data_IF_273374085117
#
_entry.id   IF_273374085117
#
_cell.length_a   1.000
_cell.length_b   1.000
_cell.length_c   1.000
_cell.angle_alpha   90.00
_cell.angle_beta   90.00
_cell.angle_gamma   90.00
#
_symmetry.space_group_name_H-M   'P 1'
#
loop_
_entity.id
_entity.type
_entity.pdbx_description
1 polymer ?
#
# COMPACT_ATOMS: atom_id res chain seq x y z
N UNK A 1 -19.03 -24.90 -66.09
CA UNK A 1 -18.20 -24.45 -65.52
C UNK A 1 -17.10 -25.77 -65.39
N UNK A 2 -16.09 -26.77 -65.95
CA UNK A 2 -15.58 -28.09 -65.83
C UNK A 2 -15.00 -27.82 -64.55
N UNK A 3 -14.95 -28.74 -63.99
CA UNK A 3 -13.67 -29.18 -62.95
C UNK A 3 -12.62 -30.22 -63.93
N UNK A 4 -11.43 -29.78 -63.43
CA UNK A 4 -10.90 -30.67 -64.03
C UNK A 4 -10.52 -32.10 -63.34
N UNK A 5 -10.12 -33.27 -63.59
CA UNK A 5 -10.06 -34.55 -62.63
C UNK A 5 -9.06 -34.17 -61.19
N UNK A 6 -8.06 -33.46 -61.94
CA UNK A 6 -7.33 -32.72 -61.02
C UNK A 6 -7.36 -31.72 -59.94
N UNK A 7 -7.99 -31.17 -59.81
CA UNK A 7 -8.62 -30.06 -59.16
C UNK A 7 -8.65 -30.29 -57.15
N UNK A 8 -9.35 -31.39 -57.39
CA UNK A 8 -9.20 -31.74 -55.72
C UNK A 8 -8.12 -31.85 -55.30
N UNK A 9 -7.04 -33.09 -56.10
CA UNK A 9 -5.88 -33.16 -55.43
C UNK A 9 -4.94 -32.23 -55.49
N UNK A 10 -4.82 -31.25 -56.25
CA UNK A 10 -4.49 -30.16 -56.45
C UNK A 10 -4.90 -29.09 -55.46
N UNK A 11 -5.72 -29.35 -54.68
CA UNK A 11 -6.06 -28.59 -53.86
C UNK A 11 -5.74 -29.24 -52.41
N UNK A 12 -5.86 -30.42 -51.92
CA UNK A 12 -5.29 -30.96 -51.13
C UNK A 12 -4.11 -30.39 -51.30
N UNK A 13 -3.07 -30.91 -51.89
CA UNK A 13 -1.73 -30.81 -52.35
C UNK A 13 -1.21 -29.52 -51.23
N UNK A 14 -2.32 -28.64 -52.43
CA UNK A 14 -2.29 -26.75 -51.41
C UNK A 14 -1.84 -26.65 -50.38
N UNK A 15 -3.48 -26.95 -49.85
CA UNK A 15 -3.59 -26.94 -47.86
C UNK A 15 -2.10 -27.97 -47.26
N UNK A 16 -1.73 -29.14 -48.01
CA UNK A 16 -0.87 -29.94 -46.94
C UNK A 16 0.21 -28.85 -46.99
N UNK A 17 1.03 -28.12 -48.03
CA UNK A 17 1.85 -27.30 -47.93
C UNK A 17 1.85 -26.21 -47.48
N UNK A 18 0.49 -25.60 -47.76
CA UNK A 18 0.45 -24.71 -46.51
C UNK A 18 0.32 -24.66 -45.07
N UNK A 19 0.18 -25.73 -45.13
CA UNK A 19 -0.09 -26.13 -43.59
C UNK A 19 1.89 -26.35 -42.98
N UNK A 20 2.44 -27.21 -43.49
CA UNK A 20 3.63 -26.95 -43.66
C UNK A 20 4.70 -26.05 -43.37
N UNK A 21 4.01 -25.22 -44.14
CA UNK A 21 5.30 -23.92 -44.15
C UNK A 21 4.59 -22.63 -43.15
N UNK A 22 3.47 -22.96 -42.73
CA UNK A 22 3.08 -22.47 -41.35
C UNK A 22 3.48 -22.70 -40.07
N UNK A 23 3.23 -24.23 -39.87
CA UNK A 23 4.34 -24.74 -39.01
C UNK A 23 5.78 -24.59 -38.72
N UNK A 24 6.37 -24.28 -39.80
CA UNK A 24 7.45 -24.01 -39.64
C UNK A 24 8.14 -22.69 -39.44
N UNK A 25 6.84 -21.75 -40.08
CA UNK A 25 6.94 -20.44 -39.51
C UNK A 25 6.72 -19.94 -38.16
N UNK A 26 6.17 -21.12 -37.67
CA UNK A 26 5.96 -20.64 -35.76
C UNK A 26 6.53 -21.06 -35.29
N UNK A 27 7.65 -22.32 -36.41
CA UNK A 27 8.84 -23.16 -34.63
C UNK A 27 9.87 -21.87 -35.26
N UNK A 28 10.13 -20.93 -36.31
CA UNK A 28 11.08 -19.69 -36.13
C UNK A 28 10.27 -18.44 -35.86
N UNK A 29 9.03 -18.15 -35.12
CA UNK A 29 9.14 -17.61 -34.78
C UNK A 29 8.91 -17.52 -32.98
N UNK A 30 8.84 -18.94 -32.82
CA UNK A 30 9.44 -19.07 -31.15
C UNK A 30 10.77 -19.41 -30.95
N UNK A 31 11.41 -19.51 -31.83
CA UNK A 31 13.16 -20.15 -31.93
C UNK A 31 14.14 -18.79 -32.03
N UNK A 32 14.53 -18.36 -31.61
CA UNK A 32 15.43 -17.12 -31.81
C UNK A 32 16.52 -17.33 -32.36
N UNK A 33 16.59 -19.20 -32.04
CA UNK A 33 18.23 -20.00 -32.86
C UNK A 33 18.21 -19.77 -33.93
N UNK A 34 17.45 -20.20 -34.68
CA UNK A 34 16.61 -20.75 -35.86
C UNK A 34 17.46 -19.53 -36.71
N UNK A 35 17.68 -19.43 -37.97
CA UNK A 35 17.65 -18.54 -39.06
C UNK A 35 16.43 -18.38 -39.44
N UNK A 36 16.11 -16.83 -39.30
CA UNK A 36 14.37 -16.42 -40.24
C UNK A 36 14.59 -16.69 -41.96
N UNK A 37 15.89 -17.36 -42.55
CA UNK A 37 15.61 -17.27 -43.76
C UNK A 37 14.83 -18.77 -44.36
N UNK A 38 14.26 -18.44 -45.57
CA UNK A 38 14.41 -19.48 -47.23
C UNK A 38 14.90 -20.65 -47.04
N UNK A 39 16.06 -20.64 -46.43
CA UNK A 39 16.97 -21.77 -46.50
C UNK A 39 16.43 -23.09 -45.10
N UNK A 40 16.17 -21.92 -43.95
CA UNK A 40 16.04 -22.25 -43.13
C UNK A 40 14.66 -22.48 -43.03
N UNK A 41 14.09 -22.11 -43.16
CA UNK A 41 12.09 -22.60 -44.29
C UNK A 41 11.88 -23.91 -44.62
N UNK A 42 12.48 -24.24 -45.96
CA UNK A 42 12.99 -24.64 -46.81
C UNK A 42 13.01 -26.05 -45.96
N UNK A 43 13.85 -26.09 -45.11
CA UNK A 43 14.68 -27.28 -44.42
C UNK A 43 13.52 -27.85 -43.25
N UNK A 44 12.70 -26.65 -42.89
CA UNK A 44 11.75 -27.27 -41.34
C UNK A 44 10.68 -27.76 -41.78
N UNK A 45 10.19 -27.20 -43.25
CA UNK A 45 8.70 -27.48 -43.22
C UNK A 45 8.95 -28.89 -44.63
N UNK A 46 10.17 -29.16 -44.92
CA UNK A 46 10.39 -29.74 -45.87
C UNK A 46 9.99 -29.45 -47.36
N UNK A 47 9.49 -28.13 -47.86
CA UNK A 47 8.71 -28.08 -49.34
C UNK A 47 10.37 -26.72 -49.71
N UNK A 48 10.64 -27.21 -51.05
CA UNK A 48 11.15 -27.01 -51.64
C UNK A 48 11.49 -25.29 -51.83
N UNK A 49 12.78 -24.54 -51.97
CA UNK A 49 12.74 -23.14 -51.70
C UNK A 49 12.10 -22.27 -52.93
N UNK A 50 11.84 -22.93 -54.41
CA UNK A 50 11.43 -22.54 -55.62
C UNK A 50 9.53 -22.33 -54.91
N UNK A 51 8.80 -23.54 -54.55
CA UNK A 51 7.45 -23.15 -54.03
C UNK A 51 7.27 -22.11 -53.09
N UNK A 52 8.33 -21.84 -51.86
CA UNK A 52 8.35 -21.01 -51.46
C UNK A 52 8.47 -19.25 -52.21
N UNK A 53 9.22 -19.31 -52.92
CA UNK A 53 9.23 -18.32 -53.72
C UNK A 53 8.14 -17.60 -54.36
N UNK A 54 7.26 -18.84 -55.31
CA UNK A 54 6.65 -18.71 -55.55
C UNK A 54 5.56 -18.28 -55.41
N UNK A 55 5.22 -18.72 -54.13
CA UNK A 55 4.30 -18.37 -53.24
C UNK A 55 4.23 -16.98 -52.56
N UNK A 56 5.16 -16.02 -52.28
CA UNK A 56 5.49 -15.12 -51.75
C UNK A 56 4.85 -14.53 -50.22
N UNK A 57 3.74 -14.98 -50.26
CA UNK A 57 3.55 -14.91 -48.56
C UNK A 57 4.53 -15.65 -47.93
N UNK A 58 4.92 -15.94 -47.69
CA UNK A 58 5.94 -17.07 -46.52
C UNK A 58 7.36 -15.92 -46.96
N UNK A 59 7.87 -15.76 -47.51
CA UNK A 59 8.56 -14.41 -47.35
C UNK A 59 8.18 -13.15 -47.01
N UNK A 60 6.87 -12.55 -46.84
CA UNK A 60 6.76 -11.38 -45.94
C UNK A 60 6.84 -11.88 -44.48
N UNK A 61 5.89 -12.96 -43.76
CA UNK A 61 6.07 -13.38 -42.61
C UNK A 61 7.87 -13.50 -42.29
N UNK A 62 8.56 -13.98 -43.29
CA UNK A 62 9.95 -14.24 -42.83
C UNK A 62 10.43 -12.84 -42.22
N UNK A 63 10.45 -11.96 -43.36
CA UNK A 63 10.70 -10.58 -43.04
C UNK A 63 9.84 -10.00 -41.69
N UNK A 64 8.77 -10.37 -41.40
CA UNK A 64 7.98 -9.60 -40.01
C UNK A 64 9.00 -10.14 -39.20
N UNK A 65 9.05 -11.78 -39.39
CA UNK A 65 10.00 -12.60 -38.55
C UNK A 65 10.76 -11.81 -38.05
N UNK A 66 11.84 -11.26 -38.73
CA UNK A 66 13.01 -10.76 -38.30
C UNK A 66 13.31 -9.37 -38.29
N UNK A 67 12.00 -8.72 -38.38
CA UNK A 67 11.86 -7.05 -37.67
C UNK A 67 11.32 -7.42 -36.50
N UNK A 68 10.48 -8.07 -36.13
CA UNK A 68 9.80 -8.76 -34.77
C UNK A 68 11.24 -8.88 -33.91
N UNK A 69 12.50 -9.45 -34.27
CA UNK A 69 13.39 -10.01 -33.52
C UNK A 69 14.44 -9.20 -33.41
N UNK A 70 14.62 -7.74 -34.48
CA UNK A 70 15.23 -6.74 -34.61
C UNK A 70 14.74 -6.27 -33.10
N UNK A 71 13.27 -5.53 -32.96
CA UNK A 71 12.59 -4.57 -32.42
C UNK A 71 12.79 -5.40 -30.82
N UNK A 72 12.49 -6.56 -30.56
CA UNK A 72 12.85 -7.57 -28.93
C UNK A 72 14.40 -7.16 -29.04
N UNK A 73 15.41 -7.19 -29.47
CA UNK A 73 16.82 -7.11 -29.12
C UNK A 73 16.56 -5.33 -28.68
N UNK A 74 16.21 -4.48 -29.74
CA UNK A 74 16.44 -3.10 -29.22
C UNK A 74 15.69 -3.02 -27.89
N UNK A 75 14.88 -3.47 -27.18
CA UNK A 75 13.54 -3.60 -26.27
C UNK A 75 14.13 -4.01 -25.09
N UNK A 76 15.08 -5.24 -24.99
CA UNK A 76 15.82 -6.23 -24.33
C UNK A 76 17.32 -5.23 -24.08
N UNK A 77 17.74 -4.62 -25.02
CA UNK A 77 18.88 -3.68 -24.42
C UNK A 77 18.83 -2.28 -23.55
N UNK A 78 17.42 -1.70 -24.42
CA UNK A 78 16.71 -0.52 -23.47
C UNK A 78 16.29 -1.05 -21.51
N UNK A 79 15.89 -2.07 -21.41
CA UNK A 79 15.57 -2.66 -20.65
C UNK A 79 16.90 -3.19 -19.38
N UNK A 80 18.07 -3.54 -20.17
CA UNK A 80 19.32 -4.24 -19.63
C UNK A 80 19.65 -2.71 -19.13
N UNK A 81 19.91 -1.50 -20.35
CA UNK A 81 20.65 -0.24 -19.98
C UNK A 81 19.97 0.13 -19.04
N UNK A 82 18.96 0.40 -18.45
CA UNK A 82 17.97 1.02 -17.08
C UNK A 82 17.39 -0.23 -16.39
N UNK A 83 18.35 -1.00 -15.82
CA UNK A 83 18.85 -2.10 -14.88
C UNK A 83 19.57 -1.13 -14.02
N UNK A 84 19.04 -0.67 -12.77
CA UNK A 84 20.22 -0.47 -12.05
C UNK A 84 21.08 -1.23 -11.73
N UNK A 85 22.19 -1.28 -11.26
CA UNK A 85 23.41 -2.26 -11.13
C UNK A 85 23.07 -3.02 -9.43
N UNK A 86 23.45 -4.80 -9.13
CA UNK A 86 23.63 -4.91 -7.96
C UNK A 86 24.46 -3.90 -6.74
N UNK A 87 25.58 -2.91 -7.48
CA UNK A 87 25.96 -2.25 -6.43
C UNK A 87 25.17 -0.67 -5.93
N UNK A 88 24.57 -0.42 -6.95
CA UNK A 88 23.67 0.53 -6.78
C UNK A 88 21.98 0.40 -5.84
N UNK A 89 22.08 -0.39 -6.32
CA UNK A 89 20.53 -1.57 -5.25
C UNK A 89 21.16 -1.66 -3.98
N UNK A 90 22.19 -1.67 -3.51
CA UNK A 90 22.76 -1.94 -2.31
C UNK A 90 23.16 -0.89 -1.56
N UNK A 91 23.63 0.10 -2.72
CA UNK A 91 23.54 1.91 -1.86
C UNK A 91 22.17 2.29 -1.10
N UNK A 92 21.30 2.04 -2.93
CA UNK A 92 20.27 2.64 -1.99
C UNK A 92 19.47 1.75 -1.11
N UNK A 93 19.68 0.47 -0.95
CA UNK A 93 18.83 -0.24 0.24
C UNK A 93 19.53 0.19 1.94
N UNK A 94 21.30 0.63 1.53
CA UNK A 94 22.04 1.20 2.83
C UNK A 94 21.24 2.73 3.56
N UNK A 95 21.13 3.31 2.39
CA UNK A 95 20.21 4.85 2.56
C UNK A 95 18.90 4.45 3.08
N UNK A 96 18.29 3.88 2.62
CA UNK A 96 16.56 3.11 3.57
C UNK A 96 17.01 3.01 4.87
N UNK A 97 17.87 1.72 5.00
CA UNK A 97 18.20 1.65 6.60
C UNK A 97 18.53 2.48 7.17
N UNK A 98 19.36 3.74 6.73
CA UNK A 98 20.00 4.87 7.79
C UNK A 98 18.32 5.41 7.70
N UNK A 99 17.91 5.87 6.45
CA UNK A 99 16.79 6.95 7.07
C UNK A 99 15.79 6.24 7.79
N UNK A 100 15.44 4.58 7.95
CA UNK A 100 14.26 4.41 8.81
C UNK A 100 14.77 4.48 10.23
N UNK A 101 15.98 4.01 10.01
CA UNK A 101 16.71 3.96 11.64
C UNK A 101 16.56 5.24 12.29
N UNK A 102 16.38 6.33 11.10
CA UNK A 102 16.86 7.65 11.78
C UNK A 102 15.39 7.90 12.76
N UNK A 103 14.25 7.48 12.06
CA UNK A 103 13.01 8.01 12.37
C UNK A 103 12.53 7.05 13.17
N UNK A 104 13.02 5.81 13.09
CA UNK A 104 12.46 4.79 14.62
C UNK A 104 13.18 5.81 15.27
N UNK A 105 14.49 6.10 15.82
CA UNK A 105 15.02 6.75 16.92
C UNK A 105 13.99 7.91 17.71
N UNK A 106 13.81 8.99 16.25
CA UNK A 106 13.36 10.17 16.72
C UNK A 106 11.67 9.87 16.83
N UNK A 107 10.87 8.48 16.52
CA UNK A 107 9.84 8.27 17.05
C UNK A 107 9.99 7.86 18.45
N UNK A 108 11.09 6.83 19.07
CA UNK A 108 11.02 6.62 20.07
C UNK A 108 11.80 7.78 20.81
N UNK A 109 12.74 8.81 21.02
CA UNK A 109 12.31 10.32 21.87
C UNK A 109 11.50 10.67 21.76
N UNK A 110 10.75 11.00 20.99
CA UNK A 110 9.13 11.37 21.02
C UNK A 110 8.35 10.37 22.02
N UNK A 111 8.00 9.56 21.73
CA UNK A 111 7.26 8.69 22.57
C UNK A 111 7.76 8.79 24.23
N UNK A 112 8.93 8.88 24.52
CA UNK A 112 9.64 8.89 25.89
C UNK A 112 9.77 10.24 26.55
N UNK A 113 9.71 11.21 25.21
CA UNK A 113 9.11 12.48 26.16
C UNK A 113 7.56 12.90 26.21
N UNK A 114 6.77 12.03 25.53
CA UNK A 114 5.40 12.21 25.79
C UNK A 114 5.22 10.93 26.89
N UNK A 115 5.58 9.99 27.49
CA UNK A 115 5.30 9.62 28.65
C UNK A 115 5.77 10.08 30.00
N UNK A 116 7.04 10.86 29.19
CA UNK A 116 7.34 12.03 30.49
C UNK A 116 6.26 12.66 31.37
N UNK A 117 6.10 13.97 29.96
CA UNK A 117 4.85 14.89 30.17
C UNK A 117 3.46 14.20 30.42
N UNK A 118 2.85 12.77 30.21
CA UNK A 118 1.86 12.02 30.65
C UNK A 118 1.98 11.59 32.44
N UNK A 119 3.28 11.42 32.91
CA UNK A 119 3.27 11.08 34.08
C UNK A 119 3.36 12.32 34.93
N UNK A 120 3.83 13.52 34.09
CA UNK A 120 3.60 14.79 35.23
C UNK A 120 2.65 15.32 35.24
N UNK A 121 1.85 15.26 34.28
CA UNK A 121 0.42 15.35 34.11
C UNK A 121 -0.44 15.30 34.64
N UNK A 122 -0.10 13.50 35.20
CA UNK A 122 -0.98 12.86 35.76
C UNK A 122 -0.72 12.94 37.56
N UNK A 123 0.84 12.98 37.70
CA UNK A 123 0.54 13.76 39.28
C UNK A 123 0.58 14.87 39.70
N UNK A 124 0.29 15.74 38.94
CA UNK A 124 -0.76 17.22 38.71
C UNK A 124 -1.81 16.79 38.91
N UNK A 125 -2.45 16.00 38.13
CA UNK A 125 -3.86 15.96 38.31
C UNK A 125 -4.25 15.37 39.55
N UNK A 126 -3.78 14.12 39.84
CA UNK A 126 -3.93 13.74 41.26
C UNK A 126 -3.32 13.95 42.68
N UNK A 127 -2.56 15.69 42.30
CA UNK A 127 -2.19 16.43 43.54
C UNK A 127 -3.27 17.45 43.47
N UNK A 128 -4.02 17.75 42.24
CA UNK A 128 -5.51 19.07 42.33
C UNK A 128 -6.34 18.37 42.58
N UNK A 129 -6.59 16.69 42.36
CA UNK A 129 -7.75 15.94 42.75
C UNK A 129 -8.08 15.94 44.65
N UNK A 130 -6.76 15.55 45.00
CA UNK A 130 -6.98 15.47 46.34
C UNK A 130 -6.83 17.04 47.11
N UNK A 131 -6.24 17.77 46.69
CA UNK A 131 -6.49 19.14 47.14
C UNK A 131 -8.03 19.56 47.18
N UNK A 132 -8.38 19.07 45.95
CA UNK A 132 -10.01 19.45 45.73
C UNK A 132 -10.65 18.69 47.35
N UNK A 133 -10.49 17.11 47.38
CA UNK A 133 -11.02 16.25 48.66
C UNK A 133 -11.01 17.02 49.88
N UNK A 134 -9.95 17.47 50.47
CA UNK A 134 -9.75 18.26 51.03
C UNK A 134 -10.34 19.50 51.71
N UNK A 135 -10.53 20.13 50.51
CA UNK A 135 -11.49 21.29 50.36
C UNK A 135 -12.52 21.37 50.96
N UNK A 136 -13.29 20.17 49.76
CA UNK A 136 -14.58 19.83 50.07
C UNK A 136 -14.87 19.57 51.93
N UNK A 137 -13.91 18.54 52.09
CA UNK A 137 -14.36 17.86 53.94
C UNK A 137 -14.70 19.01 54.39
N UNK A 138 -13.36 20.09 53.90
CA UNK A 138 -13.44 21.44 54.66
C UNK A 138 -14.56 22.30 54.94
N UNK A 139 -14.89 22.10 53.51
CA UNK A 139 -16.40 22.96 53.33
C UNK A 139 -17.31 22.22 53.85
N UNK A 140 -17.60 21.23 53.96
CA UNK A 140 -18.90 20.26 54.79
C UNK A 140 -18.28 20.52 56.25
N UNK A 141 -17.41 20.26 57.08
CA UNK A 141 -17.37 20.11 58.59
C UNK A 141 -17.61 21.82 58.76
N UNK A 142 -17.08 23.08 58.39
CA UNK A 142 -17.51 24.58 58.49
C UNK A 142 -18.68 24.42 58.33
N UNK A 143 -19.42 24.05 57.14
CA UNK A 143 -21.26 24.00 56.77
C UNK A 143 -21.47 23.31 58.13
N UNK A 144 -21.41 22.57 58.20
CA UNK A 144 -22.15 21.65 59.32
C UNK A 144 -22.03 22.26 61.27
N UNK A 145 -20.14 23.51 61.30
CA UNK A 145 -20.54 23.88 62.62
C UNK A 145 -21.53 25.31 62.62
N UNK A 146 -21.27 25.57 61.14
CA UNK A 146 -22.28 27.20 60.92
C UNK A 146 -23.88 26.74 61.49
N UNK A 147 -24.07 25.59 60.84
CA UNK A 147 -25.77 25.14 61.06
C UNK A 147 -25.71 25.14 62.47
N UNK A 148 -24.87 24.53 63.20
CA UNK A 148 -24.61 23.77 64.73
C UNK A 148 -24.86 25.29 65.73
N UNK A 149 -24.33 26.55 64.97
CA UNK A 149 -24.15 27.63 65.44
C UNK A 149 -25.31 28.58 65.22
N UNK A 150 -26.08 28.45 64.10
CA UNK A 150 -27.24 29.10 63.45
C UNK A 150 -28.46 28.61 64.59
N UNK A 151 -28.23 27.09 64.95
CA UNK A 151 -29.44 26.57 65.73
C UNK A 151 -29.28 26.94 67.42
N UNK A 152 -28.13 26.95 67.82
CA UNK A 152 -27.86 27.43 68.67
C UNK A 152 -28.29 29.49 68.88
N UNK A 153 -27.86 30.08 68.31
CA UNK A 153 -28.98 31.38 67.95
C UNK A 153 -29.88 31.28 68.55
N UNK A 154 -30.44 30.71 67.11
CA UNK A 154 -32.24 30.56 67.34
C UNK A 154 -32.41 30.59 68.76
N UNK A 155 -32.20 29.34 69.61
CA UNK A 155 -32.50 29.06 70.74
C UNK A 155 -32.21 30.04 71.46
N UNK A 156 -31.14 30.32 72.00
CA UNK A 156 -30.94 32.64 72.45
C UNK A 156 -31.58 33.33 71.87
N UNK A 157 -31.66 33.14 70.85
CA UNK A 157 -33.09 34.66 70.68
C UNK A 157 -34.56 34.30 70.84
N UNK A 158 -34.88 33.00 71.13
CA UNK A 158 -36.45 32.34 71.26
C UNK A 158 -36.14 32.84 73.31
N UNK A 159 -35.03 32.33 73.84
CA UNK A 159 -35.16 32.32 75.15
C UNK A 159 -34.96 33.95 75.73
N UNK A 160 -34.05 35.15 74.89
CA UNK A 160 -34.24 36.03 74.88
C UNK A 160 -36.14 36.78 74.83
N UNK A 161 -36.07 36.23 73.85
CA UNK A 161 -38.09 37.20 73.75
C UNK A 161 -38.62 36.49 74.36
N UNK A 162 -38.80 34.92 75.19
CA UNK A 162 -39.42 34.31 76.33
C UNK A 162 -39.20 35.38 77.43
N UNK A 163 -38.14 36.07 77.88
CA UNK A 163 -37.53 36.58 78.76
C UNK A 163 -37.97 38.09 79.19
N UNK A 164 -37.72 38.69 77.67
CA UNK A 164 -38.53 40.39 77.27
C UNK A 164 -40.10 40.09 77.60
N UNK A 165 -40.48 39.04 76.87
CA UNK A 165 -42.18 38.76 77.92
C UNK A 165 -42.56 38.97 78.85
N UNK A 166 -41.57 37.89 79.93
CA UNK A 166 -41.85 38.07 81.32
C UNK A 166 -41.53 39.19 81.80
N UNK A 167 -40.24 39.97 81.21
CA UNK A 167 -39.74 40.89 81.78
C UNK A 167 -40.53 42.89 81.68
N UNK A 168 -41.70 42.36 80.65
CA UNK A 168 -42.63 43.30 80.62
C UNK A 168 -43.29 43.96 81.38
N UNK A 169 -43.42 44.27 82.71
CA UNK A 169 -44.53 44.87 83.23
C UNK A 169 -45.87 44.94 81.92
N UNK A 170 -46.95 44.63 82.81
CA UNK A 170 -48.63 45.00 82.54
C UNK A 170 -48.44 46.44 83.01
N UNK A 171 -48.41 47.27 81.91
CA UNK A 171 -48.85 48.90 82.02
C UNK A 171 -50.48 48.69 81.80
#
# INVERSE_FOLDING_TARGET
>A
MSSSPYDEKNEELFEAVTRQLNEALRKLEKDSSLSASVSSLAKLSGVHRNTIYNRKWPLEKLNVIKENRVQQKKDDAIIKAGQKTPEELLELSRLEVIYWFTQLQDARNSNNSLIKKLKETEASRNFYMKQSREHLENINKQTYEISKLQDALALQEEELTFLKRNLSPAK
#
